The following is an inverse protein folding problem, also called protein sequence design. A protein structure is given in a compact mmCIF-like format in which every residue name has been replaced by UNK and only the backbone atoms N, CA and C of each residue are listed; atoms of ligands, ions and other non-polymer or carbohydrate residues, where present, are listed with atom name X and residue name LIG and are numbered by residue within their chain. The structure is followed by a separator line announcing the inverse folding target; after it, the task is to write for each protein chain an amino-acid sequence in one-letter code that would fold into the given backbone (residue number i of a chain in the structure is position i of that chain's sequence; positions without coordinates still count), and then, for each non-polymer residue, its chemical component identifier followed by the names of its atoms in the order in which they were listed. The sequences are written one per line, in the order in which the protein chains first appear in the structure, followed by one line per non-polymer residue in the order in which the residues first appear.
data_IF_060240946191
#
_entry.id   IF_060240946191
#
_cell.length_a   1.000
_cell.length_b   1.000
_cell.length_c   1.000
_cell.angle_alpha   90.00
_cell.angle_beta   90.00
_cell.angle_gamma   90.00
#
_symmetry.space_group_name_H-M   'P 1'
#
loop_
_entity.id
_entity.type
_entity.pdbx_description
1 polymer ?
#
# COMPACT_ATOMS: atom_id res chain seq x y z
N UNK A 1 -42.71 61.32 53.17
CA UNK A 1 -42.98 60.10 52.59
C UNK A 1 -42.10 60.08 51.27
N UNK A 2 -41.02 59.65 50.84
CA UNK A 2 -40.27 59.53 49.98
C UNK A 2 -40.26 58.52 49.42
N UNK A 3 -40.88 58.21 47.85
CA UNK A 3 -40.58 56.82 47.54
C UNK A 3 -39.55 56.97 46.42
N UNK A 4 -38.79 55.87 46.55
CA UNK A 4 -37.20 55.06 46.58
C UNK A 4 -38.02 54.49 45.21
N UNK A 5 -37.58 54.77 43.85
CA UNK A 5 -37.91 54.01 42.85
C UNK A 5 -36.04 53.00 42.75
N UNK A 6 -36.27 51.72 43.14
CA UNK A 6 -35.42 50.55 42.55
C UNK A 6 -35.13 50.43 40.72
N UNK A 7 -34.51 50.76 40.44
CA UNK A 7 -33.90 50.23 39.31
C UNK A 7 -33.78 49.03 38.82
N UNK A 8 -33.96 48.27 38.40
CA UNK A 8 -33.59 46.71 38.32
C UNK A 8 -32.93 46.86 36.55
N UNK A 9 -31.63 47.38 36.58
CA UNK A 9 -31.09 47.09 35.39
C UNK A 9 -30.79 45.31 34.71
N UNK A 10 -31.20 44.63 34.00
CA UNK A 10 -31.30 43.23 33.81
C UNK A 10 -29.42 43.20 33.10
N UNK A 11 -28.71 42.95 33.41
CA UNK A 11 -27.79 42.89 32.18
C UNK A 11 -28.07 41.21 31.63
N UNK A 12 -28.31 41.47 30.46
CA UNK A 12 -28.54 40.10 29.27
C UNK A 12 -26.93 39.96 28.86
N UNK A 13 -26.80 38.83 29.89
CA UNK A 13 -25.13 38.50 29.38
C UNK A 13 -25.47 37.46 27.59
N UNK A 14 -25.31 37.58 26.93
CA UNK A 14 -24.96 36.87 25.36
C UNK A 14 -24.23 36.14 25.48
N UNK A 15 -24.52 34.46 25.91
CA UNK A 15 -23.54 33.60 25.35
C UNK A 15 -23.58 33.94 23.95
N UNK A 16 -22.47 33.47 23.66
CA UNK A 16 -21.83 33.49 22.38
C UNK A 16 -21.49 32.15 21.99
N UNK A 17 -22.46 30.77 21.97
CA UNK A 17 -21.60 29.62 21.76
C UNK A 17 -20.97 29.61 20.57
N UNK A 18 -19.54 29.44 20.49
CA UNK A 18 -18.75 29.24 19.29
C UNK A 18 -18.94 27.69 19.11
N UNK A 19 -20.22 27.03 18.08
CA UNK A 19 -20.36 25.91 17.30
C UNK A 19 -18.85 25.36 16.73
N UNK A 20 -17.68 24.96 16.96
CA UNK A 20 -16.94 24.08 16.33
C UNK A 20 -17.97 22.55 15.51
N UNK A 21 -18.21 23.34 14.31
CA UNK A 21 -18.57 22.34 13.55
C UNK A 21 -17.34 21.72 12.93
N UNK A 22 -17.33 20.29 13.82
CA UNK A 22 -16.06 19.66 13.39
C UNK A 22 -16.68 18.63 11.64
N UNK A 23 -15.51 18.96 10.66
CA UNK A 23 -15.93 18.44 9.24
C UNK A 23 -16.48 16.77 9.91
N UNK A 24 -17.74 16.36 8.70
CA UNK A 24 -17.56 15.18 9.37
C UNK A 24 -16.44 14.22 8.69
N UNK A 25 -16.49 13.29 10.41
CA UNK A 25 -15.50 12.52 10.01
C UNK A 25 -15.59 11.26 9.43
N UNK A 26 -15.86 11.47 8.22
CA UNK A 26 -16.32 10.24 7.15
C UNK A 26 -15.24 10.07 6.10
N UNK A 27 -14.55 11.30 5.61
CA UNK A 27 -13.49 11.74 4.63
C UNK A 27 -12.37 11.59 4.67
N UNK A 28 -11.59 11.57 6.08
CA UNK A 28 -9.74 11.53 6.62
C UNK A 28 -9.98 10.21 6.96
N UNK A 29 -9.25 9.76 6.21
CA UNK A 29 -8.26 8.20 6.54
C UNK A 29 -7.67 8.69 7.60
N UNK A 30 -7.42 8.19 9.04
CA UNK A 30 -7.02 8.62 10.40
C UNK A 30 -5.21 7.85 9.75
N UNK A 31 -4.88 9.52 10.21
CA UNK A 31 -3.55 9.44 9.84
C UNK A 31 -2.44 8.16 10.00
N UNK A 32 -2.94 7.59 11.47
CA UNK A 32 -2.44 6.13 11.60
C UNK A 32 -2.48 5.12 10.68
N UNK A 33 -3.88 5.02 10.44
CA UNK A 33 -4.03 3.96 9.39
C UNK A 33 -3.38 4.27 8.24
N UNK A 34 -3.39 5.82 7.86
CA UNK A 34 -2.48 5.95 5.98
C UNK A 34 -0.69 5.21 6.39
N UNK A 35 -0.45 6.04 7.69
CA UNK A 35 1.05 4.92 8.05
C UNK A 35 1.33 3.66 7.73
N UNK A 36 0.56 3.37 8.45
CA UNK A 36 0.49 1.72 8.93
C UNK A 36 0.26 1.38 7.38
N UNK A 37 -0.65 1.70 6.84
CA UNK A 37 -0.94 1.09 5.17
C UNK A 37 0.36 1.27 4.66
N UNK A 38 0.97 2.21 4.64
CA UNK A 38 2.40 3.24 3.39
C UNK A 38 3.48 2.02 4.18
N UNK A 39 3.50 1.94 5.51
CA UNK A 39 4.57 0.83 5.89
C UNK A 39 4.34 -0.61 5.50
N UNK A 40 2.96 -1.15 5.43
CA UNK A 40 2.72 -2.11 4.81
C UNK A 40 3.10 -2.51 3.28
N UNK A 41 2.66 -1.24 2.67
CA UNK A 41 2.91 -1.04 0.97
C UNK A 41 4.56 -1.25 0.57
N UNK A 42 4.99 -0.60 1.67
CA UNK A 42 6.79 -0.46 1.52
C UNK A 42 7.26 -2.10 1.55
N UNK A 43 6.55 -2.58 2.67
CA UNK A 43 7.50 -4.11 2.94
C UNK A 43 6.96 -5.59 1.31
N UNK A 44 5.74 -4.78 1.33
CA UNK A 44 4.77 -5.45 -0.45
C UNK A 44 6.24 -5.08 -1.15
N UNK A 45 6.55 -4.04 -1.43
CA UNK A 45 7.55 -3.73 -2.54
C UNK A 45 8.35 -4.29 -2.56
N UNK A 46 9.28 -4.25 -1.35
CA UNK A 46 10.39 -4.78 -0.96
C UNK A 46 10.43 -6.05 -0.62
N UNK A 47 9.35 -7.02 -0.52
CA UNK A 47 9.11 -8.52 -0.91
C UNK A 47 9.33 -8.89 -2.28
N UNK A 48 8.62 -7.85 -2.76
CA UNK A 48 8.52 -8.33 -4.25
C UNK A 48 9.55 -8.20 -5.51
N UNK A 49 11.17 -7.23 -5.02
CA UNK A 49 12.08 -7.04 -5.23
C UNK A 49 12.82 -8.23 -4.55
N UNK A 50 13.11 -8.22 -3.56
CA UNK A 50 13.88 -9.82 -2.96
C UNK A 50 13.67 -10.78 -3.67
N UNK A 51 12.19 -10.89 -4.24
CA UNK A 51 12.22 -12.77 -4.94
C UNK A 51 12.33 -12.33 -6.46
N UNK A 52 12.27 -11.17 -7.23
CA UNK A 52 12.99 -10.93 -8.46
C UNK A 52 14.67 -10.93 -8.26
N UNK A 53 15.40 -10.54 -6.97
CA UNK A 53 16.72 -10.60 -6.56
C UNK A 53 16.85 -12.47 -6.49
N UNK A 54 16.41 -12.94 -5.97
CA UNK A 54 16.10 -14.32 -5.53
C UNK A 54 16.10 -15.11 -6.54
N UNK A 55 15.58 -14.83 -7.89
CA UNK A 55 15.26 -15.79 -8.96
C UNK A 55 16.53 -14.88 -10.06
N UNK A 56 17.16 -13.61 -9.80
CA UNK A 56 18.10 -13.58 -10.85
C UNK A 56 19.00 -14.26 -11.56
N UNK A 57 19.58 -15.19 -11.08
CA UNK A 57 20.52 -16.38 -11.65
C UNK A 57 19.24 -16.67 -13.18
N UNK A 58 18.60 -17.07 -12.56
CA UNK A 58 17.63 -17.90 -13.49
C UNK A 58 16.94 -16.86 -14.25
N UNK A 59 16.40 -15.66 -14.16
CA UNK A 59 15.93 -14.81 -14.94
C UNK A 59 17.05 -14.59 -16.39
N UNK A 60 18.29 -14.65 -15.48
CA UNK A 60 19.63 -14.17 -16.61
C UNK A 60 20.59 -15.35 -17.51
N UNK A 61 19.72 -16.75 -17.24
CA UNK A 61 19.96 -17.77 -17.79
C UNK A 61 20.03 -17.90 -19.53
N UNK A 62 21.17 -17.18 -20.03
CA UNK A 62 20.91 -17.24 -21.51
C UNK A 62 20.52 -18.55 -22.17
N UNK A 63 20.46 -19.45 -21.78
CA UNK A 63 20.86 -21.15 -22.20
C UNK A 63 19.76 -21.39 -22.45
N UNK A 64 18.51 -20.82 -20.97
CA UNK A 64 17.00 -21.68 -20.72
C UNK A 64 16.43 -20.67 -21.58
N UNK A 65 15.43 -21.18 -22.17
CA UNK A 65 14.15 -20.19 -22.59
C UNK A 65 13.06 -20.19 -21.93
N UNK A 66 12.11 -20.63 -21.65
CA UNK A 66 11.54 -20.67 -20.72
C UNK A 66 12.00 -20.59 -18.83
N UNK A 67 11.36 -19.75 -18.42
CA UNK A 67 12.90 -19.81 -16.79
C UNK A 67 11.15 -20.56 -15.84
N UNK A 68 10.19 -20.79 -16.24
CA UNK A 68 9.24 -21.34 -15.06
C UNK A 68 9.10 -20.27 -14.41
N UNK A 69 9.63 -18.53 -14.48
CA UNK A 69 9.53 -17.60 -13.79
C UNK A 69 7.84 -17.15 -14.07
N UNK A 70 6.99 -17.60 -13.69
CA UNK A 70 5.51 -16.80 -14.26
C UNK A 70 5.00 -15.85 -13.45
N UNK A 71 4.19 -15.25 -13.55
CA UNK A 71 3.53 -14.43 -12.78
C UNK A 71 2.68 -15.04 -11.46
N UNK A 72 2.43 -16.38 -11.69
CA UNK A 72 1.40 -17.22 -10.59
C UNK A 72 2.59 -17.40 -9.59
N UNK A 73 4.08 -18.35 -10.39
CA UNK A 73 5.33 -18.48 -9.61
C UNK A 73 5.38 -17.07 -8.41
N UNK A 74 5.68 -16.17 -9.03
CA UNK A 74 6.03 -14.89 -8.49
C UNK A 74 5.41 -14.41 -7.44
N UNK A 75 3.55 -14.36 -7.89
CA UNK A 75 2.68 -14.25 -6.80
C UNK A 75 3.00 -15.18 -5.46
N UNK A 76 3.16 -16.50 -5.71
CA UNK A 76 3.64 -17.59 -4.30
C UNK A 76 4.80 -16.79 -3.51
N UNK A 77 5.84 -16.52 -4.44
CA UNK A 77 7.47 -15.99 -3.97
C UNK A 77 6.70 -15.04 -3.24
N UNK A 78 6.15 -13.97 -3.54
CA UNK A 78 5.79 -12.63 -3.35
C UNK A 78 5.04 -12.71 -1.86
N UNK A 79 3.86 -13.46 -1.96
CA UNK A 79 2.73 -13.84 -0.63
C UNK A 79 3.68 -14.23 0.74
N UNK A 80 4.78 -15.42 0.35
CA UNK A 80 5.71 -16.32 1.01
C UNK A 80 6.83 -15.18 1.52
N UNK A 81 7.43 -14.28 0.95
CA UNK A 81 8.15 -13.44 1.33
C UNK A 81 8.05 -12.44 2.46
N UNK A 82 6.52 -11.62 2.17
CA UNK A 82 5.76 -10.83 2.75
C UNK A 82 5.52 -11.74 4.29
N UNK A 83 5.11 -12.54 4.31
CA UNK A 83 4.49 -13.01 5.32
C UNK A 83 6.04 -13.35 6.27
N UNK A 84 6.78 -13.65 5.64
CA UNK A 84 7.98 -13.90 6.54
C UNK A 84 8.34 -12.34 7.19
N UNK A 85 8.58 -11.54 6.51
CA UNK A 85 8.73 -10.03 6.91
C UNK A 85 7.65 -9.35 7.43
N UNK A 86 6.58 -9.71 7.76
CA UNK A 86 5.49 -9.17 8.14
C UNK A 86 4.45 -10.03 9.52
N UNK A 87 4.53 -11.13 9.16
CA UNK A 87 3.93 -12.37 10.19
C UNK A 87 2.39 -12.15 9.01
N UNK A 88 2.22 -11.22 8.47
CA UNK A 88 0.72 -11.09 7.72
C UNK A 88 0.69 -12.04 6.70
N UNK A 89 -0.75 -13.07 6.52
CA UNK A 89 -0.74 -14.06 5.13
C UNK A 89 -2.06 -13.16 4.20
N UNK A 90 -1.12 -12.96 2.87
CA UNK A 90 -2.17 -11.96 2.07
C UNK A 90 -3.34 -13.11 1.75
N UNK A 91 -3.31 -14.08 1.90
CA UNK A 91 -4.61 -14.85 1.17
C UNK A 91 -5.34 -14.51 2.45
N UNK A 92 -5.48 -14.34 3.53
CA UNK A 92 -6.15 -14.42 4.43
C UNK A 92 -6.72 -13.19 5.34
N UNK A 93 -6.48 -11.72 4.40
CA UNK A 93 -6.49 -10.70 4.63
C UNK A 93 -8.01 -10.66 5.36
N UNK A 94 -8.82 -11.25 4.55
CA UNK A 94 -10.27 -10.75 4.45
C UNK A 94 -10.48 -11.42 6.19
N UNK A 95 -9.97 -12.59 6.51
CA UNK A 95 -10.48 -13.01 7.65
C UNK A 95 -9.60 -13.24 8.57
N UNK A 96 -8.48 -12.23 8.74
CA UNK A 96 -7.79 -12.00 9.76
C UNK A 96 -8.07 -11.57 10.92
N UNK A 97 -8.12 -12.36 12.21
CA UNK A 97 -8.73 -12.08 13.28
C UNK A 97 -8.14 -10.55 13.75
N UNK A 98 -9.41 -9.98 14.26
CA UNK A 98 -9.30 -8.27 15.16
C UNK A 98 -8.35 -8.19 15.97
N UNK A 99 -7.68 -9.01 16.41
CA UNK A 99 -6.72 -8.93 17.31
C UNK A 99 -4.71 -8.73 16.70
N UNK A 100 -4.91 -9.34 15.51
CA UNK A 100 -4.23 -8.30 14.24
C UNK A 100 -4.62 -7.53 13.43
N UNK A 101 -4.12 -6.44 14.12
CA UNK A 101 -5.01 -4.78 13.50
C UNK A 101 -4.82 -4.74 12.28
N UNK A 102 -4.58 -4.82 10.93
CA UNK A 102 -4.73 -4.67 9.83
C UNK A 102 -5.82 -2.99 9.46
N UNK A 103 -5.30 -2.10 8.78
CA UNK A 103 -5.90 -1.40 8.40
C UNK A 103 -7.35 -1.55 7.32
N UNK A 104 -8.39 -1.21 7.52
CA UNK A 104 -9.47 -1.49 6.28
C UNK A 104 -9.00 -0.99 4.80
N UNK A 105 -7.98 0.24 5.18
CA UNK A 105 -7.35 0.82 3.38
C UNK A 105 -5.78 -0.11 2.96
N UNK A 106 -5.53 -0.96 4.01
CA UNK A 106 -4.70 -1.66 3.51
C UNK A 106 -5.47 -2.74 3.14
N UNK A 107 -6.13 -3.26 3.61
CA UNK A 107 -7.21 -5.11 3.28
C UNK A 107 -7.42 -4.70 1.61
N UNK A 108 -7.42 -3.56 1.39
CA UNK A 108 -8.25 -3.36 -0.21
C UNK A 108 -6.66 -3.23 -1.09
N UNK A 109 -5.69 -2.16 -0.14
CA UNK A 109 -4.89 -2.00 -1.33
C UNK A 109 -3.53 -3.15 -1.67
N UNK A 110 -3.04 -3.83 -0.45
CA UNK A 110 -2.45 -4.72 -0.62
C UNK A 110 -2.65 -6.39 -1.53
N UNK A 111 -3.91 -6.47 -1.96
CA UNK A 111 -4.10 -6.80 -3.36
C UNK A 111 -4.16 -6.11 -4.18
N UNK A 112 -4.58 -5.10 -4.61
CA UNK A 112 -4.60 -4.22 -5.77
C UNK A 112 -3.01 -4.24 -6.01
N UNK A 113 -1.83 -4.26 -4.96
CA UNK A 113 -0.53 -4.01 -5.47
C UNK A 113 -0.09 -5.13 -6.26
N UNK A 114 -0.46 -6.41 -5.25
CA UNK A 114 -0.34 -7.97 -5.82
C UNK A 114 -0.60 -8.31 -7.27
N UNK A 115 -1.42 -7.40 -7.42
CA UNK A 115 -2.20 -8.20 -9.20
C UNK A 115 -1.25 -6.57 -9.99
N UNK A 116 -0.83 -5.51 -9.15
CA UNK A 116 -0.23 -4.81 -10.07
C UNK A 116 1.14 -5.58 -10.88
N UNK A 117 1.64 -5.77 -9.58
CA UNK A 117 2.70 -6.94 -9.60
C UNK A 117 3.09 -8.38 -10.43
N UNK A 118 1.85 -9.03 -10.52
CA UNK A 118 2.05 -9.74 -11.43
C UNK A 118 1.75 -9.63 -13.20
N UNK A 119 0.98 -8.43 -13.35
CA UNK A 119 0.90 -7.73 -14.32
C UNK A 119 2.04 -7.10 -15.00
N UNK A 120 3.17 -7.03 -14.19
CA UNK A 120 4.52 -6.56 -14.27
C UNK A 120 5.32 -7.30 -15.01
N UNK A 121 5.17 -8.61 -13.77
CA UNK A 121 6.07 -10.12 -14.27
C UNK A 121 5.57 -10.31 -15.26
N UNK A 122 4.67 -10.59 -16.10
CA UNK A 122 3.30 -11.11 -17.32
C UNK A 122 3.92 -10.41 -18.28
N UNK A 123 4.52 -8.93 -18.35
CA UNK A 123 4.60 -7.93 -19.62
C UNK A 123 5.81 -8.16 -19.49
N UNK A 124 6.42 -8.85 -18.71
CA UNK A 124 8.17 -9.21 -18.72
C UNK A 124 8.78 -10.30 -19.26
N UNK A 125 7.55 -11.45 -19.48
CA UNK A 125 7.68 -12.86 -20.08
C UNK A 125 8.51 -13.02 -20.94
N UNK A 126 8.66 -11.97 -22.03
CA UNK A 126 9.21 -11.80 -23.57
C UNK A 126 10.30 -11.67 -23.36
N UNK A 127 10.81 -10.90 -22.54
CA UNK A 127 12.10 -10.31 -22.14
C UNK A 127 12.77 -11.13 -21.09
N UNK A 128 12.24 -12.33 -19.51
CA UNK A 128 12.64 -12.55 -18.81
C UNK A 128 13.01 -14.61 -19.84
N UNK A 129 12.09 -14.87 -20.50
CA UNK A 129 12.73 -15.88 -21.19
C UNK A 129 13.25 -15.84 -22.66
N UNK A 130 13.98 -14.62 -22.92
CA UNK A 130 14.60 -14.19 -24.21
C UNK A 130 15.87 -15.56 -24.30
N UNK A 131 16.52 -16.19 -24.65
CA UNK A 131 17.51 -17.04 -25.28
C UNK A 131 18.72 -16.15 -25.79
N UNK A 132 19.80 -16.20 -25.64
CA UNK A 132 21.00 -15.95 -25.79
C UNK A 132 21.31 -14.52 -25.14
N UNK A 133 20.65 -13.89 -24.49
CA UNK A 133 21.51 -12.85 -23.41
C UNK A 133 21.24 -13.10 -22.15
N UNK A 134 22.61 -12.59 -21.43
CA UNK A 134 22.44 -13.36 -20.09
C UNK A 134 21.68 -11.96 -19.54
N UNK A 135 22.42 -10.61 -19.86
CA UNK A 135 21.93 -9.72 -18.75
C UNK A 135 20.67 -9.27 -19.19
N UNK A 136 19.83 -9.42 -18.66
CA UNK A 136 17.84 -8.92 -19.56
C UNK A 136 17.55 -7.64 -18.64
N UNK A 137 18.70 -7.04 -18.16
CA UNK A 137 18.03 -5.50 -17.26
C UNK A 137 16.66 -5.53 -16.60
N UNK A 138 15.82 -6.67 -16.67
CA UNK A 138 14.63 -6.97 -15.60
C UNK A 138 15.47 -7.47 -14.27
N UNK A 139 15.84 -6.17 -13.17
CA UNK A 139 16.29 -6.41 -12.15
C UNK A 139 15.66 -5.88 -11.41
N UNK A 140 15.76 -6.03 -9.91
CA UNK A 140 14.66 -5.86 -8.53
C UNK A 140 14.24 -4.32 -8.76
N UNK A 141 15.44 -3.47 -9.38
CA UNK A 141 15.04 -1.93 -9.64
C UNK A 141 13.78 -1.61 -10.46
N UNK A 142 14.25 -2.11 -11.48
CA UNK A 142 12.98 -2.46 -12.69
C UNK A 142 11.72 -2.53 -12.14
N UNK A 143 11.75 -3.78 -11.55
CA UNK A 143 10.69 -4.30 -11.48
C UNK A 143 10.04 -3.50 -10.10
N UNK A 144 10.26 -3.04 -9.52
CA UNK A 144 10.06 -2.31 -8.65
C UNK A 144 9.51 -0.52 -9.18
N UNK A 145 10.16 0.13 -9.63
CA UNK A 145 10.00 0.97 -9.90
C UNK A 145 8.42 0.74 -11.21
N UNK A 146 8.10 -0.33 -12.06
CA UNK A 146 7.32 -0.97 -12.92
C UNK A 146 6.01 -0.85 -11.91
N UNK A 147 6.02 -1.65 -11.29
CA UNK A 147 5.44 -2.12 -10.13
C UNK A 147 4.41 -0.91 -9.25
N UNK A 148 5.59 0.02 -8.79
CA UNK A 148 5.40 1.64 -8.04
C UNK A 148 4.01 2.17 -9.46
N UNK A 149 4.55 2.23 -10.47
CA UNK A 149 3.96 2.97 -11.59
C UNK A 149 2.66 2.61 -11.75
N UNK A 150 2.14 1.22 -12.12
CA UNK A 150 1.00 0.70 -12.46
C UNK A 150 0.33 0.28 -11.50
N UNK A 151 1.04 -0.13 -10.01
CA UNK A 151 -0.42 0.30 -9.03
C UNK A 151 -0.68 1.85 -8.83
N UNK A 152 -0.32 2.79 -8.80
CA UNK A 152 -0.07 4.30 -8.57
C UNK A 152 -1.30 4.64 -9.70
N UNK A 153 -1.40 4.03 -11.06
CA UNK A 153 -2.44 4.19 -12.06
C UNK A 153 -3.56 3.79 -11.90
N UNK A 154 -3.71 2.44 -11.24
CA UNK A 154 -5.22 1.77 -11.06
C UNK A 154 -5.57 2.21 -9.35
N UNK A 155 -4.77 2.56 -8.29
CA UNK A 155 -5.34 2.49 -7.50
C UNK A 155 -5.48 4.11 -7.01
N UNK A 156 -4.99 5.29 -7.76
CA UNK A 156 -4.96 7.00 -7.32
C UNK A 156 -4.29 6.75 -6.08
N UNK A 157 -3.21 5.76 -5.60
CA UNK A 157 -2.36 6.13 -4.42
C UNK A 157 -0.81 6.12 -5.26
N UNK A 158 -0.17 7.07 -5.05
CA UNK A 158 1.16 7.55 -5.05
C UNK A 158 2.41 7.08 -4.68
N UNK A 159 3.01 5.57 -4.97
CA UNK A 159 4.22 5.22 -4.14
C UNK A 159 4.92 5.71 -5.12
N UNK A 160 6.38 6.57 -4.08
CA UNK A 160 7.96 6.92 -4.80
C UNK A 160 8.24 6.18 -3.92
N UNK A 161 9.65 5.75 -5.03
CA UNK A 161 11.09 5.12 -4.66
C UNK A 161 11.71 6.42 -3.75
N UNK A 162 12.27 6.61 -2.77
CA UNK A 162 13.06 7.46 -2.31
C UNK A 162 14.59 7.05 -2.43
N UNK A 163 15.41 6.89 -3.10
CA UNK A 163 16.71 6.56 -2.94
C UNK A 163 17.75 7.03 -1.70
#
# INVERSE_FOLDING_TARGET
MQKVWIVLTAVLVTFVTVQFVLPPSGWAVERAEAEETARLLAKLLKAGRSVVEQNQLLIDDQHKGDKGFTPEVFEQQLIQEFRQQTGLDLSKLQSTPASIAVPPLAKELLPAFVLASKEVIRDAQGVINQRGIGYKNFIPATYGSQAAARFSKQSHVRLKQTT
#
